data_IF_806638066365
#
_entry.id   IF_806638066365
#
_cell.length_a   1.000
_cell.length_b   1.000
_cell.length_c   1.000
_cell.angle_alpha   90.00
_cell.angle_beta   90.00
_cell.angle_gamma   90.00
#
_symmetry.space_group_name_H-M   'P 1'
#
loop_
_entity.id
_entity.type
_entity.pdbx_description
1 polymer ?
#
# COMPACT_ATOMS: atom_id res chain seq x y z
N UNK A 1 5.60 34.48 -14.71
CA UNK A 1 4.72 33.93 -15.30
C UNK A 1 5.76 32.85 -15.60
N UNK A 2 6.57 31.78 -14.70
CA UNK A 2 7.72 30.99 -15.61
C UNK A 2 7.19 29.52 -16.36
N UNK A 3 6.88 29.57 -17.92
CA UNK A 3 6.12 28.09 -18.40
C UNK A 3 7.03 26.88 -17.80
N UNK A 4 8.44 27.17 -17.79
CA UNK A 4 9.21 25.80 -17.66
C UNK A 4 8.79 25.38 -16.26
N UNK A 5 9.06 26.19 -15.33
CA UNK A 5 8.63 25.76 -13.84
C UNK A 5 7.21 25.35 -13.77
N UNK A 6 6.21 25.74 -14.89
CA UNK A 6 4.99 25.47 -14.49
C UNK A 6 4.48 23.65 -15.65
N UNK A 7 5.63 23.67 -16.17
CA UNK A 7 5.79 22.55 -16.91
C UNK A 7 6.36 21.23 -16.06
N UNK A 8 7.42 21.89 -14.84
CA UNK A 8 7.84 20.98 -14.49
C UNK A 8 6.56 20.41 -13.09
N UNK A 9 6.46 21.30 -12.93
CA UNK A 9 5.67 21.16 -11.66
C UNK A 9 4.35 20.02 -12.15
N UNK A 10 3.92 20.42 -13.30
CA UNK A 10 2.87 19.56 -13.68
C UNK A 10 3.06 18.23 -14.04
N UNK A 11 4.33 17.89 -14.32
CA UNK A 11 4.96 16.59 -14.47
C UNK A 11 5.27 15.68 -13.46
N UNK A 12 5.77 16.66 -12.58
CA UNK A 12 5.81 15.87 -11.26
C UNK A 12 4.82 15.38 -10.52
N UNK A 13 3.48 16.72 -10.78
CA UNK A 13 1.97 16.06 -9.85
C UNK A 13 1.51 15.02 -11.11
N UNK A 14 1.72 14.91 -11.91
CA UNK A 14 1.44 13.42 -12.66
C UNK A 14 2.27 12.16 -12.45
N UNK A 15 3.72 12.29 -12.66
CA UNK A 15 4.52 11.35 -11.71
C UNK A 15 3.82 10.94 -10.57
N UNK A 16 3.90 11.77 -9.50
CA UNK A 16 3.14 11.63 -8.04
C UNK A 16 1.86 10.74 -8.18
N UNK A 17 0.73 11.35 -9.27
CA UNK A 17 -0.60 10.63 -9.16
C UNK A 17 -0.10 9.27 -9.96
N UNK A 18 0.37 8.86 -10.72
CA UNK A 18 0.91 7.59 -10.94
C UNK A 18 1.33 6.71 -10.23
N UNK A 19 2.29 6.96 -9.14
CA UNK A 19 3.23 6.62 -8.12
C UNK A 19 2.02 6.19 -7.35
N UNK A 20 1.04 7.14 -6.67
CA UNK A 20 0.58 7.13 -5.56
C UNK A 20 -0.68 5.62 -6.24
N UNK A 21 -1.17 5.54 -7.40
CA UNK A 21 -2.28 4.80 -7.80
C UNK A 21 -1.64 2.94 -8.01
N UNK A 22 -0.17 2.83 -8.21
CA UNK A 22 0.74 2.14 -8.17
C UNK A 22 0.95 1.39 -6.88
N UNK A 23 1.09 2.33 -5.85
CA UNK A 23 0.85 1.96 -4.53
C UNK A 23 -0.51 1.34 -3.51
N UNK A 24 -1.46 2.18 -4.26
CA UNK A 24 -2.72 2.00 -3.66
C UNK A 24 -3.13 0.43 -4.16
N UNK A 25 -2.67 0.08 -5.42
CA UNK A 25 -2.85 -1.11 -6.11
C UNK A 25 -1.42 -2.39 -5.15
N UNK A 26 -0.67 -2.32 -4.94
CA UNK A 26 0.31 -2.87 -3.45
C UNK A 26 -0.01 -3.01 -2.36
N UNK A 27 -0.90 -2.39 -2.02
CA UNK A 27 -1.57 -2.04 -0.50
C UNK A 27 -2.95 -3.03 -0.65
N UNK A 28 -3.87 -3.06 -1.82
CA UNK A 28 -4.84 -3.35 -1.58
C UNK A 28 -4.25 -5.10 -2.01
N UNK A 29 -3.56 -5.67 -2.50
CA UNK A 29 -2.91 -6.50 -2.67
C UNK A 29 -2.07 -7.72 -1.82
N UNK A 30 -1.59 -6.68 -1.24
CA UNK A 30 -1.26 -7.18 0.25
C UNK A 30 -2.33 -7.60 0.83
N UNK A 31 -3.44 -6.45 0.98
CA UNK A 31 -4.59 -6.53 1.90
C UNK A 31 -5.26 -7.96 1.51
N UNK A 32 -5.42 -8.26 0.65
CA UNK A 32 -6.43 -9.37 -0.27
C UNK A 32 -5.10 -10.85 0.08
N UNK A 33 -4.21 -10.91 0.24
CA UNK A 33 -2.95 -11.96 -0.02
C UNK A 33 -3.52 -12.23 2.01
N UNK A 34 -3.27 -11.65 2.49
CA UNK A 34 -3.22 -11.79 4.00
C UNK A 34 -4.62 -12.10 4.46
N UNK A 35 -5.88 -11.31 3.23
CA UNK A 35 -7.29 -11.84 4.08
C UNK A 35 -7.68 -13.28 3.52
N UNK A 36 -7.12 -13.63 2.50
CA UNK A 36 -7.39 -14.94 2.10
C UNK A 36 -6.56 -16.24 2.69
N UNK A 37 -5.12 -15.36 2.93
CA UNK A 37 -4.76 -16.64 4.08
C UNK A 37 -5.27 -16.56 4.94
N UNK A 38 -5.58 -15.95 5.91
CA UNK A 38 -6.66 -15.50 7.29
C UNK A 38 -7.67 -16.41 7.38
N UNK A 39 -8.92 -16.47 6.02
CA UNK A 39 -9.98 -17.06 5.58
C UNK A 39 -9.71 -18.57 5.36
N UNK A 40 -8.20 -18.75 4.72
CA UNK A 40 -8.07 -20.26 4.53
C UNK A 40 -7.59 -20.92 5.25
N UNK A 41 -7.01 -20.47 6.74
CA UNK A 41 -6.91 -20.70 7.82
C UNK A 41 -8.34 -21.39 8.76
N UNK A 42 -9.24 -20.85 8.70
CA UNK A 42 -10.23 -21.54 9.48
C UNK A 42 -11.05 -23.07 8.82
N UNK A 43 -11.07 -23.71 9.75
CA UNK A 43 -11.49 -25.01 9.33
C UNK A 43 -12.74 -25.43 8.47
N UNK A 44 -13.36 -24.29 9.19
CA UNK A 44 -14.70 -24.13 8.81
C UNK A 44 -15.35 -23.57 7.14
N UNK A 45 -13.54 -23.22 6.58
CA UNK A 45 -13.40 -22.44 5.35
C UNK A 45 -12.87 -23.66 4.24
N UNK A 46 -12.62 -24.85 4.83
CA UNK A 46 -11.77 -25.99 4.59
C UNK A 46 -13.12 -26.57 2.87
N UNK A 47 -12.41 -26.26 1.76
CA UNK A 47 -13.22 -26.56 0.31
C UNK A 47 -13.89 -25.44 -0.27
N UNK A 48 -13.95 -24.09 0.40
CA UNK A 48 -14.56 -22.76 -0.05
C UNK A 48 -13.96 -22.29 -1.06
N UNK A 49 -14.54 -21.62 -2.41
CA UNK A 49 -13.83 -21.20 -3.08
C UNK A 49 -12.90 -19.79 -2.96
N UNK A 50 -12.80 -19.30 -4.03
CA UNK A 50 -11.74 -18.23 -3.56
C UNK A 50 -13.19 -16.85 -4.11
N UNK A 51 -14.02 -17.30 -4.22
CA UNK A 51 -15.46 -16.28 -4.06
C UNK A 51 -15.79 -16.43 -2.54
N UNK A 52 -16.14 -17.72 -2.30
CA UNK A 52 -16.30 -18.03 -1.40
C UNK A 52 -15.61 -17.41 0.41
N UNK A 53 -14.63 -17.42 -0.05
CA UNK A 53 -13.60 -16.84 1.27
C UNK A 53 -13.52 -15.17 1.37
N UNK A 54 -14.14 -14.60 -0.05
CA UNK A 54 -14.04 -13.58 0.41
C UNK A 54 -15.41 -12.76 0.85
N UNK A 55 -16.14 -13.62 1.19
CA UNK A 55 -17.75 -13.46 1.75
C UNK A 55 -17.15 -13.82 3.15
N UNK A 56 -15.94 -14.80 3.64
CA UNK A 56 -16.09 -14.89 5.33
C UNK A 56 -15.75 -13.67 6.03
N UNK A 57 -16.36 -13.56 6.99
CA UNK A 57 -15.62 -12.66 8.26
C UNK A 57 -14.05 -12.25 8.39
N UNK A 58 -13.14 -13.53 8.11
CA UNK A 58 -12.21 -13.81 8.87
C UNK A 58 -11.64 -12.74 7.52
N UNK A 59 -12.07 -12.79 6.32
CA UNK A 59 -11.49 -12.03 5.12
C UNK A 59 -11.63 -10.47 5.13
N UNK A 60 -13.09 -10.40 5.37
CA UNK A 60 -13.76 -8.92 5.88
C UNK A 60 -12.75 -8.28 6.71
N UNK A 61 -12.34 -8.88 7.96
CA UNK A 61 -11.98 -8.64 9.33
C UNK A 61 -10.56 -8.01 8.69
N UNK A 62 -9.72 -8.76 8.08
CA UNK A 62 -8.25 -8.53 7.71
C UNK A 62 -8.51 -7.26 6.43
N UNK A 63 -9.52 -7.28 5.79
CA UNK A 63 -9.50 -6.42 4.82
C UNK A 63 -10.29 -5.02 5.25
N UNK A 64 -10.75 -4.61 6.18
CA UNK A 64 -10.91 -3.69 6.70
C UNK A 64 -9.90 -2.63 7.60
N UNK A 65 -8.64 -3.43 7.97
CA UNK A 65 -7.15 -2.78 8.00
C UNK A 65 -6.39 -1.93 7.01
N UNK A 66 -6.98 -2.70 5.59
CA UNK A 66 -6.04 -2.17 4.93
C UNK A 66 -7.31 -1.04 3.55
N UNK A 67 -8.00 -0.75 4.26
CA UNK A 67 -8.88 0.40 3.70
C UNK A 67 -8.56 1.76 3.74
N UNK A 68 -9.35 2.84 3.16
CA UNK A 68 -8.99 4.21 3.17
C UNK A 68 -8.45 4.64 4.94
N UNK A 69 -7.42 5.15 4.93
CA UNK A 69 -6.50 5.85 6.25
C UNK A 69 -6.17 4.51 6.99
N UNK A 70 -5.73 3.51 6.43
CA UNK A 70 -5.12 2.48 7.31
C UNK A 70 -3.48 2.28 7.58
N UNK A 71 -2.89 1.87 8.08
CA UNK A 71 -1.45 1.89 8.38
C UNK A 71 -0.90 1.72 7.08
N UNK A 72 -1.18 0.28 6.09
CA UNK A 72 -0.25 0.51 5.11
C UNK A 72 -1.00 1.74 3.73
N UNK A 73 -1.82 2.62 3.85
CA UNK A 73 -1.72 3.88 2.92
C UNK A 73 -1.30 4.91 3.91
N UNK A 74 -0.85 5.45 4.94
CA UNK A 74 -0.33 5.90 5.91
C UNK A 74 1.14 5.76 5.46
N UNK A 75 1.23 4.25 5.69
CA UNK A 75 3.41 3.93 4.85
C UNK A 75 3.68 4.37 3.66
N UNK A 76 2.49 3.90 2.85
CA UNK A 76 2.42 4.39 1.66
C UNK A 76 2.85 6.24 1.43
N UNK A 77 1.58 6.65 1.82
CA UNK A 77 2.05 8.05 2.41
C UNK A 77 3.07 9.41 2.58
N UNK A 78 3.51 8.60 3.94
CA UNK A 78 4.73 8.38 4.32
C UNK A 78 6.33 8.66 3.02
N UNK A 79 6.15 7.30 2.60
CA UNK A 79 6.62 7.24 1.22
C UNK A 79 6.54 8.20 0.52
N UNK A 80 5.79 8.31 0.30
CA UNK A 80 5.48 9.39 -1.02
C UNK A 80 5.70 10.65 -0.34
N UNK A 81 5.98 11.33 0.94
CA UNK A 81 6.14 12.86 1.66
C UNK A 81 7.45 12.72 1.34
N UNK A 82 8.09 11.46 2.20
CA UNK A 82 9.66 11.56 1.86
C UNK A 82 10.45 11.55 0.44
N UNK A 83 9.90 10.85 -0.47
CA UNK A 83 10.13 10.45 -2.06
C UNK A 83 10.01 11.81 -2.75
N UNK A 84 8.92 12.73 -2.39
CA UNK A 84 8.57 13.75 -3.07
C UNK A 84 9.86 15.11 -3.04
N UNK A 85 10.95 14.84 -1.89
CA UNK A 85 12.05 15.43 -1.90
C UNK A 85 13.20 14.57 -2.88
N UNK A 86 12.94 12.99 -3.29
CA UNK A 86 13.89 12.43 -3.77
C UNK A 86 13.12 11.91 -5.28
N UNK A 87 13.99 12.52 -6.06
CA UNK A 87 13.95 12.26 -7.91
C UNK A 87 12.76 10.85 -7.82
N UNK A 88 11.77 11.09 -7.84
CA UNK A 88 9.98 10.58 -8.43
C UNK A 88 10.70 9.38 -9.59
N UNK A 89 11.59 9.18 -10.67
CA UNK A 89 12.18 8.81 -11.47
C UNK A 89 12.70 7.22 -11.09
N UNK A 90 13.19 6.82 -9.81
CA UNK A 90 13.71 5.91 -9.20
C UNK A 90 13.05 4.79 -9.03
N UNK A 91 11.85 5.67 -8.20
CA UNK A 91 10.68 4.76 -7.51
C UNK A 91 9.62 4.10 -8.68
N UNK A 92 9.86 5.10 -9.04
CA UNK A 92 8.47 5.12 -10.26
C UNK A 92 8.80 4.09 -11.73
N UNK A 93 10.15 4.18 -11.56
CA UNK A 93 11.26 2.93 -12.51
C UNK A 93 11.10 1.72 -11.99
N UNK A 94 11.08 1.66 -10.63
CA UNK A 94 11.48 0.23 -9.71
C UNK A 94 9.92 -0.06 -9.36
N UNK A 95 8.58 0.41 -9.65
CA UNK A 95 7.29 0.28 -9.79
C UNK A 95 6.79 0.25 -10.79
N UNK A 96 6.76 0.68 -11.85
CA UNK A 96 7.09 0.02 -13.39
C UNK A 96 7.15 -1.14 -13.62
N UNK A 97 9.02 -1.66 -12.67
CA UNK A 97 8.57 -2.68 -13.23
C UNK A 97 8.08 -4.18 -13.10
N UNK A 98 7.04 -3.80 -11.90
CA UNK A 98 5.95 -5.11 -11.55
C UNK A 98 6.27 -4.43 -10.18
N UNK A 99 5.46 -4.98 -9.30
CA UNK A 99 5.56 -5.08 -7.84
C UNK A 99 6.24 -5.54 -7.27
N UNK A 100 7.53 -4.92 -6.91
CA UNK A 100 8.33 -5.18 -5.98
C UNK A 100 8.99 -5.64 -5.03
N UNK A 101 9.09 -6.73 -5.09
CA UNK A 101 8.94 -7.30 -3.18
C UNK A 101 9.23 -6.52 -2.53
N UNK A 102 10.47 -5.66 -2.25
CA UNK A 102 10.95 -4.62 -1.63
C UNK A 102 9.85 -3.50 -1.05
N UNK A 103 9.04 -2.75 -1.60
CA UNK A 103 8.01 -1.99 -1.65
C UNK A 103 6.90 -2.44 -0.38
N UNK A 104 6.70 -4.09 -0.87
CA UNK A 104 5.37 -4.75 -0.72
C UNK A 104 6.08 -5.07 0.70
N UNK A 105 7.67 -5.84 1.50
CA UNK A 105 8.03 -6.17 2.32
C UNK A 105 7.79 -4.92 3.03
N UNK A 106 8.46 -3.44 3.14
CA UNK A 106 8.15 -2.37 3.64
C UNK A 106 7.10 -2.00 4.61
N UNK A 107 6.01 -1.91 3.26
CA UNK A 107 4.79 -1.85 3.94
C UNK A 107 4.25 -2.47 4.57
N UNK A 108 4.79 -4.27 4.86
CA UNK A 108 4.26 -5.61 5.35
C UNK A 108 5.39 -4.93 6.67
N UNK A 109 6.49 -5.16 7.08
CA UNK A 109 7.16 -4.68 7.94
C UNK A 109 6.05 -3.72 8.98
N UNK A 110 5.82 -2.89 8.29
CA UNK A 110 5.19 -1.33 9.10
C UNK A 110 3.64 -1.67 9.65
N UNK A 111 3.10 -2.82 8.74
CA UNK A 111 1.62 -2.73 9.01
C UNK A 111 1.66 -4.49 9.54
N UNK A 112 2.62 -5.50 9.67
CA UNK A 112 2.31 -6.97 10.32
C UNK A 112 3.14 -7.01 11.41
N UNK A 113 3.90 -6.04 11.85
CA UNK A 113 4.29 -6.05 13.90
C UNK A 113 3.64 -5.06 14.80
N UNK A 114 3.73 -5.25 15.90
CA UNK A 114 3.01 -4.48 16.74
C UNK A 114 4.02 -3.46 17.24
N UNK A 115 4.51 -2.27 16.15
CA UNK A 115 5.05 -1.09 15.61
C UNK A 115 4.75 -0.35 16.04
N UNK A 116 3.08 -0.26 15.46
CA UNK A 116 1.83 0.76 15.35
C UNK A 116 1.83 1.43 16.45
N UNK A 117 2.58 1.16 17.76
CA UNK A 117 2.44 1.53 18.95
C UNK A 117 3.83 3.14 18.55
N UNK A 118 4.64 2.64 17.78
CA UNK A 118 6.10 3.92 17.98
C UNK A 118 5.97 4.24 16.87
N UNK A 119 5.51 4.28 15.87
CA UNK A 119 5.69 5.12 14.67
C UNK A 119 4.25 5.98 14.92
N UNK A 120 3.75 6.25 15.78
CA UNK A 120 2.41 7.10 15.69
C UNK A 120 2.77 7.92 17.29
N UNK A 121 3.41 7.34 17.90
CA UNK A 121 4.06 8.36 18.50
C UNK A 121 4.78 9.80 18.91
N UNK A 122 5.52 9.70 17.16
CA UNK A 122 6.57 10.09 17.27
C UNK A 122 6.17 11.39 15.94
N UNK A 123 4.62 11.36 15.62
CA UNK A 123 4.36 12.40 14.79
C UNK A 123 3.34 13.50 15.10
N UNK A 124 3.34 13.68 16.82
CA UNK A 124 2.81 15.06 17.18
C UNK A 124 3.83 16.38 17.68
#
# INVERSE_FOLDING_TARGET
FDKEKEQQRLKEAQVISQISGQMSNIVMTLGETEAMKAAREKPENTGKTDAELRQTEAYKTVMKGYGTGSTPQMVVQAITGVLGGLNADNFGQALAGGLNPAVAQLIKQTTGDDDKANLMAHAV
#
